data_IF_250858114584
#
_entry.id   IF_250858114584
#
_cell.length_a   1.000
_cell.length_b   1.000
_cell.length_c   1.000
_cell.angle_alpha   90.00
_cell.angle_beta   90.00
_cell.angle_gamma   90.00
#
_symmetry.space_group_name_H-M   'P 1'
#
loop_
_entity.id
_entity.type
_entity.pdbx_description
1 polymer ?
#
# COMPACT_ATOMS: atom_id res chain seq x y z
N UNK A 1 10.31 -20.54 -1.16
CA UNK A 1 9.54 -19.19 -1.06
C UNK A 1 11.46 -18.34 -1.54
N UNK A 2 11.25 -17.84 -2.61
CA UNK A 2 12.68 -16.71 -2.80
C UNK A 2 12.73 -16.04 -2.01
N UNK A 3 13.99 -15.76 -1.73
CA UNK A 3 14.26 -14.05 -1.01
C UNK A 3 14.42 -12.93 -1.65
N UNK A 4 13.96 -12.23 -1.58
CA UNK A 4 13.71 -10.81 -2.07
C UNK A 4 15.21 -10.45 -2.48
N UNK A 5 15.19 -9.83 -3.74
CA UNK A 5 16.42 -9.30 -4.93
C UNK A 5 16.73 -7.94 -4.06
N UNK A 6 18.00 -8.03 -3.92
CA UNK A 6 18.78 -6.52 -3.56
C UNK A 6 17.87 -5.21 -4.18
N UNK A 7 17.47 -5.56 -5.93
CA UNK A 7 16.93 -4.40 -6.62
C UNK A 7 15.35 -4.60 -6.05
N UNK A 8 14.82 -5.66 -6.02
CA UNK A 8 12.79 -5.47 -5.40
C UNK A 8 12.90 -4.78 -4.19
N UNK A 9 14.43 -5.21 -3.40
CA UNK A 9 14.15 -4.23 -1.82
C UNK A 9 14.57 -2.85 -2.23
N UNK A 10 15.13 -2.49 -2.90
CA UNK A 10 15.74 -0.89 -3.19
C UNK A 10 13.89 -0.19 -3.09
N UNK A 11 13.02 -0.73 -4.57
CA UNK A 11 11.83 -0.68 -5.06
C UNK A 11 10.54 -0.72 -3.69
N UNK A 12 11.18 -1.98 -3.02
CA UNK A 12 9.92 -1.92 -1.86
C UNK A 12 9.81 -0.60 -1.08
N UNK A 13 11.19 -0.07 -0.61
CA UNK A 13 12.00 0.80 0.54
C UNK A 13 11.33 1.91 -0.37
N UNK A 14 11.23 2.61 -1.27
CA UNK A 14 10.76 3.50 -2.11
C UNK A 14 9.68 3.98 -2.08
N UNK A 15 8.69 2.67 -2.58
CA UNK A 15 7.36 2.66 -2.55
C UNK A 15 7.30 2.72 -0.26
N UNK A 16 7.62 2.39 0.71
CA UNK A 16 7.60 2.32 2.01
C UNK A 16 7.75 4.18 2.37
N UNK A 17 8.98 4.44 2.01
CA UNK A 17 9.33 5.96 2.48
C UNK A 17 8.42 7.04 1.57
N UNK A 18 7.83 6.50 0.19
CA UNK A 18 6.52 7.51 0.10
C UNK A 18 5.48 7.75 0.72
N UNK A 19 4.34 6.49 1.94
CA UNK A 19 3.97 6.16 2.33
C UNK A 19 4.19 7.00 3.72
N UNK A 20 5.39 6.60 4.27
CA UNK A 20 5.68 8.11 5.13
C UNK A 20 5.91 8.98 5.15
N UNK A 21 6.28 9.44 4.34
CA UNK A 21 6.47 10.66 4.02
C UNK A 21 5.45 12.02 3.45
N UNK A 22 4.79 11.04 2.57
CA UNK A 22 3.23 11.84 1.82
C UNK A 22 2.13 11.08 2.03
N UNK A 23 2.07 10.31 3.19
CA UNK A 23 0.85 9.68 2.94
C UNK A 23 0.20 8.90 2.06
N UNK A 24 1.11 8.75 1.00
CA UNK A 24 0.72 8.42 -0.39
C UNK A 24 2.10 7.09 -1.20
N UNK A 25 1.70 6.43 -1.87
CA UNK A 25 3.04 5.30 -2.78
C UNK A 25 3.06 6.58 -3.58
N UNK A 26 4.47 6.26 -4.25
CA UNK A 26 4.94 7.03 -5.58
C UNK A 26 4.61 5.93 -6.78
N UNK A 27 4.33 7.47 -7.67
CA UNK A 27 4.47 6.55 -9.03
C UNK A 27 5.68 6.08 -9.15
N UNK A 28 4.96 5.25 -10.49
CA UNK A 28 6.12 4.35 -10.96
C UNK A 28 7.13 5.25 -11.26
N UNK A 29 7.29 6.28 -12.13
CA UNK A 29 7.89 7.53 -12.55
C UNK A 29 8.83 7.92 -11.65
N UNK A 30 7.96 8.15 -10.42
CA UNK A 30 8.78 8.74 -9.40
C UNK A 30 9.55 7.63 -8.80
N UNK A 31 9.34 6.86 -8.80
CA UNK A 31 10.25 5.32 -8.27
C UNK A 31 11.45 4.86 -9.15
N UNK A 32 11.09 5.40 -10.48
CA UNK A 32 12.20 4.96 -11.68
C UNK A 32 13.34 6.54 -11.48
N UNK A 33 12.68 7.32 -11.05
CA UNK A 33 13.39 8.92 -11.30
C UNK A 33 14.59 8.34 -9.74
N UNK A 34 14.34 7.80 -8.71
CA UNK A 34 14.65 8.11 -7.30
C UNK A 34 15.79 6.65 -7.71
N UNK A 35 15.32 6.19 -7.94
CA UNK A 35 16.34 4.42 -8.43
C UNK A 35 17.22 5.05 -9.83
N UNK A 36 17.72 6.16 -10.27
CA UNK A 36 18.13 5.90 -11.42
C UNK A 36 18.18 5.03 -12.60
N UNK A 37 16.45 4.59 -12.72
CA UNK A 37 16.34 3.43 -13.52
C UNK A 37 15.06 3.16 -14.98
N UNK A 38 15.01 2.65 -15.22
CA UNK A 38 13.78 3.44 -16.38
C UNK A 38 12.61 2.70 -15.85
N UNK A 39 11.28 3.77 -16.46
CA UNK A 39 10.14 3.19 -15.82
C UNK A 39 9.61 1.97 -16.12
N UNK A 40 10.22 0.85 -16.80
CA UNK A 40 10.03 -0.13 -16.94
C UNK A 40 10.45 -1.44 -16.23
N UNK A 41 11.93 -1.22 -16.26
CA UNK A 41 12.44 -1.39 -14.83
C UNK A 41 12.09 -1.45 -13.49
N UNK A 42 11.59 -0.36 -13.29
CA UNK A 42 10.67 -0.18 -11.96
C UNK A 42 9.58 -0.86 -12.23
N UNK A 43 8.65 -0.78 -13.04
CA UNK A 43 7.55 -1.52 -13.57
C UNK A 43 7.69 -2.85 -13.16
N UNK A 44 8.58 -3.97 -13.71
CA UNK A 44 9.55 -4.97 -13.53
C UNK A 44 9.59 -5.60 -12.00
N UNK A 45 10.24 -4.78 -11.49
CA UNK A 45 10.44 -4.84 -10.31
C UNK A 45 9.46 -4.76 -9.10
N UNK A 46 8.32 -3.76 -9.54
CA UNK A 46 6.88 -3.67 -8.66
C UNK A 46 6.16 -4.69 -9.05
N UNK A 47 6.25 -5.50 -10.07
CA UNK A 47 5.24 -7.19 -10.76
C UNK A 47 6.46 -7.95 -9.67
N UNK A 48 7.61 -8.16 -9.29
CA UNK A 48 8.55 -9.03 -8.48
C UNK A 48 7.95 -8.65 -7.27
N UNK A 49 7.66 -7.79 -6.60
CA UNK A 49 7.39 -7.32 -5.41
C UNK A 49 5.63 -7.71 -5.53
N UNK A 50 4.72 -7.71 -6.30
CA UNK A 50 3.34 -8.03 -6.55
C UNK A 50 3.41 -10.00 -6.53
N UNK A 51 4.46 -10.60 -6.76
CA UNK A 51 4.14 -12.30 -6.88
C UNK A 51 5.24 -12.37 -5.75
N UNK A 52 5.48 -11.75 -4.88
CA UNK A 52 5.91 -11.75 -3.89
C UNK A 52 5.20 -11.72 -2.63
N UNK A 53 4.34 -11.19 -3.03
CA UNK A 53 2.78 -10.22 -2.39
C UNK A 53 3.69 -9.16 -1.06
N UNK A 54 5.08 -9.04 -1.50
CA UNK A 54 5.04 -7.74 -0.81
C UNK A 54 4.54 -6.12 -0.89
N UNK A 55 4.07 -6.09 -2.26
CA UNK A 55 3.43 -4.60 -2.84
C UNK A 55 2.06 -5.24 -3.26
N UNK A 56 1.09 -4.46 -3.46
CA UNK A 56 -0.16 -5.00 -3.95
C UNK A 56 -0.02 -4.22 -5.38
N UNK A 57 -0.48 -5.07 -6.27
CA UNK A 57 -0.75 -4.09 -7.44
C UNK A 57 -1.91 -3.79 -8.29
N UNK A 58 -3.03 -3.05 -7.43
CA UNK A 58 -4.59 -3.25 -7.79
C UNK A 58 -4.79 -1.92 -8.39
N UNK A 59 -5.85 -2.25 -9.34
CA UNK A 59 -7.02 -0.83 -9.43
C UNK A 59 -7.44 -0.34 -8.48
N UNK A 60 -7.57 0.84 -8.06
CA UNK A 60 -8.32 1.62 -7.01
C UNK A 60 -9.51 1.57 -6.66
N UNK A 61 -10.40 1.11 -7.41
CA UNK A 61 -11.65 1.20 -7.80
C UNK A 61 -11.73 -0.23 -6.48
N UNK A 62 -10.84 -1.36 -7.55
CA UNK A 62 -10.89 -2.76 -6.77
C UNK A 62 -10.35 -2.69 -5.01
N UNK A 63 -9.25 -2.00 -4.26
CA UNK A 63 -8.64 -1.78 -3.84
C UNK A 63 -9.82 -0.94 -2.36
N UNK A 64 -10.67 -0.11 -3.13
CA UNK A 64 -11.83 0.73 -2.58
C UNK A 64 -12.84 0.14 -2.24
N UNK A 65 -13.43 -1.33 -2.87
CA UNK A 65 -14.07 -2.16 -2.75
C UNK A 65 -13.37 -3.44 -1.49
N UNK A 66 -12.01 -3.41 -1.18
CA UNK A 66 -11.89 -4.22 -0.49
C UNK A 66 -11.99 -3.62 0.65
N UNK A 67 -11.46 -2.36 0.38
CA UNK A 67 -11.53 -1.27 1.70
C UNK A 67 -12.73 -0.88 2.78
N UNK A 68 -13.48 -1.07 1.84
CA UNK A 68 -15.24 -1.24 2.40
C UNK A 68 -15.33 -0.95 4.12
N UNK A 69 -14.98 -2.37 3.91
CA UNK A 69 -15.30 -2.92 5.88
C UNK A 69 -14.53 -2.55 6.73
N UNK A 70 -13.21 -1.69 6.27
CA UNK A 70 -12.56 -1.03 7.43
C UNK A 70 -12.74 0.80 7.33
N UNK A 71 -13.12 1.36 6.15
CA UNK A 71 -13.65 2.83 5.73
C UNK A 71 -14.94 3.09 5.44
N UNK A 72 -15.30 2.44 4.75
CA UNK A 72 -16.78 2.61 4.02
C UNK A 72 -17.94 3.71 5.23
N UNK A 73 -17.78 2.80 6.39
CA UNK A 73 -18.72 3.60 7.20
C UNK A 73 -17.75 4.77 8.28
N UNK A 74 -16.46 4.81 8.28
CA UNK A 74 -15.62 5.86 8.81
C UNK A 74 -15.91 7.12 7.86
N UNK A 75 -15.90 7.10 6.86
CA UNK A 75 -15.86 8.15 5.89
C UNK A 75 -17.03 8.42 5.44
N UNK A 76 -18.37 8.31 6.28
CA UNK A 76 -19.57 9.12 6.53
C UNK A 76 -19.47 10.15 7.58
N UNK A 77 -20.07 11.78 7.08
CA UNK A 77 -20.17 12.38 8.32
C UNK A 77 -20.79 12.01 9.41
N UNK A 78 -21.62 11.36 9.25
CA UNK A 78 -22.68 10.94 10.43
C UNK A 78 -22.02 9.75 11.41
N UNK A 79 -20.72 9.53 11.21
CA UNK A 79 -19.86 8.31 11.75
C UNK A 79 -19.40 8.60 13.01
N UNK A 80 -19.85 7.87 14.14
CA UNK A 80 -19.10 8.02 15.56
C UNK A 80 -18.53 6.90 15.65
N UNK A 81 -17.42 6.92 16.16
CA UNK A 81 -17.01 5.35 16.92
C UNK A 81 -17.56 5.42 18.18
N UNK A 82 -18.36 4.08 18.02
CA UNK A 82 -19.35 3.98 19.08
C UNK A 82 -18.25 2.88 20.24
N UNK A 83 -18.08 3.55 21.42
CA UNK A 83 -17.41 3.20 22.49
C UNK A 83 -17.70 1.92 22.97
N UNK A 84 -17.41 0.84 22.92
CA UNK A 84 -17.26 -0.37 23.18
C UNK A 84 -17.45 0.05 24.79
N UNK A 85 -19.05 -0.51 24.98
CA UNK A 85 -19.63 -0.64 26.44
C UNK A 85 -18.82 -1.73 27.31
N UNK A 86 -17.80 -1.39 27.99
CA UNK A 86 -17.21 -2.55 28.37
C UNK A 86 -18.42 -3.05 29.59
N UNK A 87 -19.20 -3.97 29.25
CA UNK A 87 -20.22 -4.70 29.62
C UNK A 87 -19.58 -5.36 30.74
N UNK A 88 -19.04 -4.76 31.88
CA UNK A 88 -18.78 -5.07 33.13
C UNK A 88 -20.98 -5.93 34.24
N UNK A 89 -20.54 -6.98 33.84
CA UNK A 89 -22.05 -7.90 34.06
C UNK A 89 -21.86 -9.57 34.60
N UNK A 90 -21.20 -9.89 35.41
CA UNK A 90 -21.60 -10.85 36.26
C UNK A 90 -20.98 -12.04 35.83
#
# INVERSE_FOLDING_TARGET
MSKLTDRARAARNTVYDGFVRHGAAPSTGAIAHELDVTAEEAEHRLHELHDLHAVALVPAEQLWRLAQPWYGDRLRPDWTRVRASVRNGC
#
